data_IF_700590373432
#
_entry.id   IF_700590373432
#
_cell.length_a   1.000
_cell.length_b   1.000
_cell.length_c   1.000
_cell.angle_alpha   90.00
_cell.angle_beta   90.00
_cell.angle_gamma   90.00
#
_symmetry.space_group_name_H-M   'P 1'
#
loop_
_entity.id
_entity.type
_entity.pdbx_description
1 polymer ?
#
# COMPACT_ATOMS: atom_id res chain seq x y z
N UNK A 1 -8.99 -41.64 -33.17
CA UNK A 1 -9.59 -40.60 -31.77
C UNK A 1 -8.71 -40.37 -31.27
N UNK A 2 -7.84 -39.30 -31.18
CA UNK A 2 -7.15 -38.49 -30.08
C UNK A 2 -7.88 -37.44 -29.32
N UNK A 3 -8.31 -37.54 -28.88
CA UNK A 3 -9.22 -36.04 -27.66
C UNK A 3 -8.26 -35.49 -27.11
N UNK A 4 -7.86 -34.52 -27.93
CA UNK A 4 -6.81 -32.77 -27.10
C UNK A 4 -7.84 -32.86 -26.34
N UNK A 5 -7.11 -32.98 -25.03
CA UNK A 5 -7.46 -32.03 -24.13
C UNK A 5 -7.23 -31.03 -23.62
N UNK A 6 -7.72 -30.30 -24.20
CA UNK A 6 -8.50 -28.44 -23.93
C UNK A 6 -8.17 -28.75 -22.66
N UNK A 7 -7.04 -28.17 -22.13
CA UNK A 7 -6.34 -27.53 -21.19
C UNK A 7 -7.30 -25.71 -20.52
N UNK A 8 -8.11 -26.69 -19.95
CA UNK A 8 -9.15 -25.30 -19.30
C UNK A 8 -7.90 -24.37 -18.30
N UNK A 9 -7.29 -23.37 -18.94
CA UNK A 9 -6.71 -22.53 -18.59
C UNK A 9 -7.54 -22.00 -17.12
N UNK A 10 -7.66 -22.96 -16.23
CA UNK A 10 -8.15 -22.32 -14.95
C UNK A 10 -7.55 -21.05 -14.36
N UNK A 11 -8.22 -20.05 -14.78
CA UNK A 11 -7.48 -18.95 -14.35
C UNK A 11 -7.90 -19.04 -12.61
N UNK A 12 -6.89 -19.22 -11.21
CA UNK A 12 -6.45 -19.32 -10.71
C UNK A 12 -6.42 -17.74 -9.92
N UNK A 13 -7.81 -17.85 -8.96
CA UNK A 13 -6.92 -16.09 -8.39
C UNK A 13 -5.73 -15.79 -7.79
N UNK A 14 -5.31 -14.78 -7.87
CA UNK A 14 -3.89 -14.45 -7.32
C UNK A 14 -3.88 -14.98 -5.81
N UNK A 15 -4.57 -14.99 -5.10
CA UNK A 15 -4.80 -15.59 -3.47
C UNK A 15 -4.67 -17.03 -3.49
N UNK A 16 -5.81 -17.44 -4.64
CA UNK A 16 -5.31 -19.19 -4.67
C UNK A 16 -3.70 -19.45 -5.16
N UNK A 17 -3.05 -18.88 -5.60
CA UNK A 17 -1.54 -18.97 -6.29
C UNK A 17 -0.54 -18.60 -5.16
N UNK A 18 -0.76 -17.48 -4.56
CA UNK A 18 -0.19 -17.51 -3.22
C UNK A 18 -0.39 -18.63 -1.96
N UNK A 19 -1.38 -19.15 -2.12
CA UNK A 19 -2.02 -20.49 -1.00
C UNK A 19 -1.22 -21.70 -1.77
N UNK A 20 -0.94 -22.31 -2.91
CA UNK A 20 -0.64 -23.19 -3.43
C UNK A 20 0.49 -23.13 -3.79
N UNK A 21 1.71 -22.00 -3.88
CA UNK A 21 2.89 -21.82 -3.86
C UNK A 21 3.55 -20.66 -3.79
N UNK A 22 3.58 -20.16 -2.27
CA UNK A 22 3.99 -18.65 -2.09
C UNK A 22 5.32 -18.26 -2.30
N UNK A 23 6.34 -19.21 -2.91
CA UNK A 23 7.40 -19.09 -2.82
C UNK A 23 8.26 -19.47 -4.65
N UNK A 24 7.00 -19.58 -5.37
CA UNK A 24 7.56 -19.75 -6.71
C UNK A 24 7.24 -18.48 -7.63
N UNK A 25 8.63 -17.95 -8.23
CA UNK A 25 9.01 -16.65 -8.70
C UNK A 25 8.33 -16.39 -9.94
N UNK A 26 7.78 -17.80 -10.82
CA UNK A 26 6.95 -17.24 -11.74
C UNK A 26 5.57 -16.42 -11.70
N UNK A 27 5.22 -16.35 -10.26
CA UNK A 27 3.84 -15.46 -9.82
C UNK A 27 3.87 -14.39 -9.65
N UNK A 28 5.32 -13.82 -9.60
CA UNK A 28 5.76 -12.19 -9.71
C UNK A 28 4.60 -11.45 -10.64
N UNK A 29 4.72 -11.38 -11.99
CA UNK A 29 3.97 -10.90 -12.50
C UNK A 29 2.59 -11.01 -12.63
N UNK A 30 2.08 -12.01 -12.22
CA UNK A 30 0.37 -11.74 -11.72
C UNK A 30 0.40 -10.86 -10.47
N UNK A 31 1.09 -11.03 -9.59
CA UNK A 31 1.35 -10.27 -8.30
C UNK A 31 1.58 -8.51 -8.69
N UNK A 32 1.99 -8.24 -9.53
CA UNK A 32 1.94 -6.96 -9.78
C UNK A 32 1.28 -6.44 -10.37
N UNK A 33 1.13 -7.26 -11.31
CA UNK A 33 -0.53 -7.04 -12.05
C UNK A 33 -2.04 -6.92 -10.96
N UNK A 34 -2.01 -7.44 -9.94
CA UNK A 34 -2.99 -7.66 -9.05
C UNK A 34 -2.75 -6.64 -7.97
N UNK A 35 -1.27 -5.88 -7.87
CA UNK A 35 -1.45 -5.14 -7.19
C UNK A 35 -2.00 -3.06 -8.26
N UNK A 36 -1.67 -3.77 -9.10
CA UNK A 36 -2.27 -2.27 -10.01
C UNK A 36 -3.88 -2.49 -10.44
N UNK A 37 -3.98 -3.96 -10.07
CA UNK A 37 -6.03 -3.99 -10.16
C UNK A 37 -6.39 -3.19 -8.48
N UNK A 38 -5.75 -3.62 -7.54
CA UNK A 38 -5.76 -3.08 -6.31
C UNK A 38 -6.13 -1.54 -6.19
N UNK A 39 -5.30 -1.42 -6.91
CA UNK A 39 -4.94 0.59 -7.34
C UNK A 39 -6.65 1.01 -8.00
N UNK A 40 -6.86 0.15 -9.06
CA UNK A 40 -7.93 0.81 -10.08
C UNK A 40 -9.36 0.53 -9.60
N UNK A 41 -9.44 -1.04 -9.03
CA UNK A 41 -10.44 -1.70 -8.43
C UNK A 41 -11.05 -0.67 -6.80
N UNK A 42 -9.99 -0.21 -6.19
CA UNK A 42 -9.88 -0.11 -5.10
C UNK A 42 -10.16 -0.92 -3.95
N UNK A 43 -9.61 -2.53 -4.10
CA UNK A 43 -9.86 -3.55 -3.29
C UNK A 43 -8.12 -3.41 -2.57
N UNK A 44 -8.03 -4.38 -1.54
CA UNK A 44 -6.82 -4.28 -0.88
C UNK A 44 -6.71 -5.95 0.02
N UNK A 45 -4.89 -5.89 -0.59
CA UNK A 45 -4.90 -7.36 0.52
C UNK A 45 -3.32 -7.15 0.70
N UNK A 46 -3.42 -7.51 1.82
CA UNK A 46 -2.06 -7.25 2.71
C UNK A 46 -1.10 -8.50 2.22
N UNK A 47 -2.41 -9.39 2.41
CA UNK A 47 -1.44 -11.32 1.99
C UNK A 47 -0.66 -11.26 1.14
N UNK A 48 -1.21 -10.78 -0.42
CA UNK A 48 -0.49 -10.40 -1.43
C UNK A 48 0.68 -9.74 -1.77
N UNK A 49 0.29 -8.50 -0.85
CA UNK A 49 1.45 -7.76 -1.17
C UNK A 49 2.68 -8.09 -0.07
N UNK A 50 2.48 -8.38 1.09
CA UNK A 50 3.58 -8.95 1.42
C UNK A 50 3.99 -10.38 0.67
N UNK A 51 3.94 -11.24 0.17
CA UNK A 51 4.23 -12.15 -0.80
C UNK A 51 4.95 -11.41 -2.14
N UNK A 52 4.76 -10.82 -2.50
CA UNK A 52 5.07 -10.28 -3.49
C UNK A 52 6.26 -9.38 -2.90
N UNK A 53 6.42 -9.06 -1.87
CA UNK A 53 7.63 -7.60 -1.08
C UNK A 53 8.70 -8.87 -0.58
N UNK A 54 7.90 -10.46 0.11
CA UNK A 54 8.81 -11.31 0.34
C UNK A 54 9.80 -12.18 -1.32
N UNK A 55 8.82 -12.35 -2.32
CA UNK A 55 9.10 -12.81 -3.36
C UNK A 55 10.65 -11.66 -4.06
N UNK A 56 10.76 -10.18 -3.69
CA UNK A 56 11.37 -9.39 -4.61
C UNK A 56 12.86 -9.45 -3.76
N UNK A 57 12.73 -10.25 -1.81
CA UNK A 57 13.73 -10.13 -1.28
C UNK A 57 14.34 -11.72 -1.59
N UNK A 58 13.78 -12.30 -2.34
CA UNK A 58 14.48 -13.44 -3.03
C UNK A 58 15.34 -13.17 -4.70
N UNK A 59 14.64 -12.33 -5.26
CA UNK A 59 14.91 -12.00 -6.63
C UNK A 59 15.19 -10.04 -6.98
N UNK A 60 16.00 -9.55 -6.09
CA UNK A 60 16.15 -7.97 -6.02
C UNK A 60 16.02 -7.75 -7.38
N UNK A 61 17.23 -8.25 -8.30
CA UNK A 61 17.13 -7.44 -9.74
C UNK A 61 15.48 -7.49 -10.36
N UNK A 62 14.41 -8.21 -9.87
CA UNK A 62 12.91 -7.63 -10.30
C UNK A 62 12.36 -7.04 -9.72
N UNK A 63 12.69 -6.45 -8.87
CA UNK A 63 12.53 -5.12 -7.86
C UNK A 63 11.56 -4.22 -8.59
N UNK A 64 10.33 -3.85 -8.68
CA UNK A 64 9.62 -2.42 -9.43
C UNK A 64 9.56 -1.63 -8.20
N UNK A 65 10.68 -0.72 -7.92
CA UNK A 65 10.06 0.72 -7.36
C UNK A 65 8.64 1.23 -7.15
N UNK A 66 8.46 1.48 -8.43
CA UNK A 66 6.85 1.46 -8.69
C UNK A 66 6.11 1.19 -8.07
N UNK A 67 6.07 -0.73 -7.95
CA UNK A 67 4.97 -1.24 -7.12
C UNK A 67 4.79 -1.26 -5.76
N UNK A 68 6.31 -1.11 -5.54
CA UNK A 68 6.39 -1.18 -4.14
C UNK A 68 6.06 0.18 -3.84
N UNK A 69 6.12 1.56 -3.87
CA UNK A 69 5.25 2.70 -3.70
C UNK A 69 3.99 2.43 -3.92
N UNK A 70 3.26 1.79 -4.95
CA UNK A 70 1.67 1.38 -4.54
C UNK A 70 1.00 1.10 -3.44
N UNK A 71 2.32 -0.37 -2.94
CA UNK A 71 2.12 -0.74 -1.72
C UNK A 71 1.72 -0.25 -0.84
N UNK A 72 3.21 0.85 -0.35
CA UNK A 72 3.40 1.31 0.85
C UNK A 72 1.91 2.93 1.10
N UNK A 73 1.77 3.09 -0.55
CA UNK A 73 0.71 3.84 -0.32
C UNK A 73 -0.57 3.75 0.27
N UNK A 74 -0.90 2.45 -0.41
CA UNK A 74 -2.25 1.87 -0.18
C UNK A 74 -2.13 0.77 1.11
N UNK A 75 -0.93 0.80 1.85
CA UNK A 75 -0.94 0.51 2.82
C UNK A 75 -0.78 1.76 4.23
N UNK A 76 -1.01 2.95 3.88
CA UNK A 76 -1.08 3.98 4.15
C UNK A 76 -2.65 4.30 4.39
N UNK A 77 -2.79 4.08 3.62
CA UNK A 77 -4.63 4.03 3.41
C UNK A 77 -5.49 2.85 3.87
N UNK A 78 -4.76 2.27 4.72
CA UNK A 78 -5.24 0.98 5.48
C UNK A 78 -5.40 1.30 6.75
N UNK A 79 -4.70 2.38 7.57
CA UNK A 79 -4.79 2.86 8.70
C UNK A 79 -5.81 3.04 9.35
N UNK A 80 -6.30 2.31 10.59
CA UNK A 80 -4.82 2.06 11.81
C UNK A 80 -3.95 1.20 11.68
N UNK A 81 -4.31 0.17 10.51
CA UNK A 81 -3.41 -0.85 10.67
C UNK A 81 -2.21 -1.19 10.07
N UNK A 82 -1.10 -1.86 11.16
CA UNK A 82 0.37 -1.75 10.93
C UNK A 82 0.67 -1.94 9.72
N UNK A 83 0.30 -1.96 8.94
CA UNK A 83 0.20 -2.76 7.25
C UNK A 83 1.83 -1.72 6.87
N UNK A 84 1.50 -0.43 6.67
CA UNK A 84 2.48 0.30 6.37
C UNK A 84 3.89 -0.38 6.98
N UNK A 85 4.60 -0.55 8.08
CA UNK A 85 5.53 -0.99 8.94
C UNK A 85 5.52 -2.21 8.59
N UNK A 86 4.96 -3.30 8.66
CA UNK A 86 5.18 -4.82 7.79
C UNK A 86 5.35 -4.47 6.97
N UNK A 87 5.29 -4.26 5.65
CA UNK A 87 5.26 -3.81 4.31
C UNK A 87 6.93 -3.24 4.53
N UNK A 88 7.63 -2.05 4.94
CA UNK A 88 8.90 -1.46 5.29
C UNK A 88 9.32 -2.42 5.78
N UNK A 89 9.52 -3.30 6.74
CA UNK A 89 10.00 -3.88 7.11
C UNK A 89 10.82 -5.20 5.74
N UNK A 90 10.20 -5.46 5.17
CA UNK A 90 10.26 -6.41 3.78
C UNK A 90 11.26 -5.81 2.50
N UNK A 91 11.29 -4.36 3.02
CA UNK A 91 11.93 -3.59 1.66
C UNK A 91 13.26 -3.35 2.16
N UNK A 92 14.14 -3.61 1.56
CA UNK A 92 15.81 -3.71 1.72
C UNK A 92 16.13 -2.12 2.01
N UNK A 93 17.35 -1.95 3.01
CA UNK A 93 17.37 -0.58 3.37
C UNK A 93 17.52 0.87 1.87
N UNK A 94 18.62 0.01 1.33
CA UNK A 94 18.79 1.14 0.06
C UNK A 94 17.78 1.75 -1.24
N UNK A 95 16.40 0.72 -0.53
CA UNK A 95 15.55 1.04 -1.37
C UNK A 95 14.57 2.12 -0.46
N UNK A 96 14.93 1.81 0.74
CA UNK A 96 14.22 2.92 1.72
C UNK A 96 15.09 4.02 1.86
N UNK A 97 16.28 4.50 1.47
CA UNK A 97 16.75 5.56 1.61
C UNK A 97 16.67 6.54 0.31
N UNK A 98 15.95 6.05 -1.19
CA UNK A 98 15.46 6.80 -2.03
C UNK A 98 14.26 7.54 -1.58
N UNK A 99 14.48 9.27 -1.68
CA UNK A 99 13.83 10.67 -1.89
C UNK A 99 12.41 10.07 -1.13
N UNK A 100 11.66 9.26 -2.35
CA UNK A 100 10.40 8.76 -2.36
C UNK A 100 9.39 7.88 -0.92
N UNK A 101 10.68 7.06 -1.24
CA UNK A 101 9.98 6.24 -0.12
C UNK A 101 10.19 7.05 1.00
N UNK A 102 11.82 7.58 1.44
CA UNK A 102 11.88 8.88 2.85
C UNK A 102 10.74 9.29 2.85
N UNK A 103 9.81 10.16 2.03
CA UNK A 103 8.63 10.84 2.23
C UNK A 103 7.83 9.75 2.17
N UNK A 104 7.15 8.92 2.51
CA UNK A 104 6.10 7.96 2.65
C UNK A 104 6.33 7.76 3.51
N UNK A 105 7.64 7.58 4.65
CA UNK A 105 7.78 7.09 5.61
C UNK A 105 7.91 7.83 6.74
N UNK A 106 7.76 9.34 6.32
CA UNK A 106 7.87 10.93 6.87
C UNK A 106 6.48 10.80 7.34
N UNK A 107 5.65 10.54 5.74
CA UNK A 107 4.05 10.59 5.97
C UNK A 107 3.38 9.82 7.01
N UNK A 108 4.20 8.28 7.16
CA UNK A 108 3.30 7.30 8.13
C UNK A 108 3.60 8.12 9.34
N UNK A 109 4.76 8.40 9.78
CA UNK A 109 5.43 9.12 11.35
C UNK A 109 4.10 9.98 11.52
N UNK A 110 3.73 10.97 10.69
CA UNK A 110 2.83 12.56 11.11
C UNK A 110 1.64 11.45 11.35
N UNK A 111 0.43 10.70 10.28
CA UNK A 111 -0.26 9.73 10.57
C UNK A 111 -0.22 8.99 12.31
N UNK A 112 0.85 8.36 12.46
CA UNK A 112 0.95 7.25 13.69
C UNK A 112 0.74 8.49 14.94
N UNK A 113 1.66 9.95 14.65
CA UNK A 113 2.17 10.50 16.06
C UNK A 113 0.88 11.90 15.58
N UNK A 114 -0.31 11.91 14.86
CA UNK A 114 -1.52 12.91 14.90
C UNK A 114 -1.29 14.00 14.36
N UNK A 115 -0.37 14.08 13.98
CA UNK A 115 0.47 15.09 13.31
C UNK A 115 -0.20 15.32 11.80
N UNK A 116 -1.28 15.74 11.79
CA UNK A 116 -2.54 16.11 10.16
C UNK A 116 -2.01 16.95 9.24
N UNK A 117 -1.73 18.25 10.41
CA UNK A 117 -1.30 19.41 9.18
C UNK A 117 0.24 19.09 8.88
N UNK A 118 1.20 18.81 9.36
CA UNK A 118 2.46 18.34 9.14
C UNK A 118 1.91 17.56 7.67
N UNK A 119 1.20 15.95 7.86
CA UNK A 119 0.90 15.20 6.97
C UNK A 119 1.00 16.56 5.85
N UNK A 120 -0.24 16.80 5.61
CA UNK A 120 -0.71 17.62 4.54
C UNK A 120 0.33 18.66 3.67
N UNK A 121 0.94 19.45 4.45
CA UNK A 121 2.18 20.39 3.90
C UNK A 121 3.28 19.31 3.44
N UNK A 122 3.20 18.05 3.88
CA UNK A 122 4.21 17.55 3.43
C UNK A 122 3.90 16.49 2.14
N UNK A 123 2.60 16.51 2.21
CA UNK A 123 1.56 15.53 1.28
C UNK A 123 1.60 16.34 0.01
N UNK A 124 1.20 17.73 0.26
CA UNK A 124 1.20 18.56 -0.55
C UNK A 124 2.36 19.15 -1.91
N UNK A 125 3.50 19.26 -1.06
CA UNK A 125 4.73 18.96 -1.96
C UNK A 125 5.03 18.13 -2.81
N UNK A 126 4.66 16.72 -2.11
CA UNK A 126 5.26 15.35 -2.99
C UNK A 126 3.61 15.03 -3.52
N UNK A 127 2.80 15.69 -3.79
CA UNK A 127 1.58 15.00 -5.22
C UNK A 127 1.82 14.08 -5.78
N UNK A 128 3.28 13.72 -6.58
CA UNK A 128 3.40 12.81 -7.03
C UNK A 128 3.55 11.63 -6.99
N UNK A 129 3.87 11.42 -5.85
CA UNK A 129 3.86 9.90 -4.77
C UNK A 129 2.79 9.74 -4.18
N UNK A 130 1.46 10.69 -3.76
CA UNK A 130 0.81 10.34 -2.89
C UNK A 130 -1.00 10.33 -4.27
N UNK A 131 -0.54 10.93 -5.12
CA UNK A 131 -1.86 11.15 -6.31
C UNK A 131 -1.66 9.77 -7.05
N UNK A 132 -0.29 9.06 -6.97
CA UNK A 132 -0.05 7.39 -7.75
C UNK A 132 -1.12 6.27 -7.74
N UNK A 133 -2.17 6.92 -6.40
CA UNK A 133 -3.22 5.29 -5.79
C UNK A 133 -4.43 6.42 -5.59
N UNK A 134 -5.88 6.58 -6.85
CA UNK A 134 -6.78 7.06 -6.25
C UNK A 134 -7.50 6.86 -5.31
N UNK A 135 -8.17 8.07 -4.50
CA UNK A 135 -8.74 7.83 -2.96
C UNK A 135 -8.01 7.89 -1.96
N UNK A 136 -6.78 8.54 -2.23
CA UNK A 136 -5.48 8.44 -0.87
C UNK A 136 -5.88 9.49 0.10
N UNK A 137 -6.82 10.78 0.02
CA UNK A 137 -6.63 11.84 0.61
C UNK A 137 -7.80 11.53 1.36
N UNK A 138 -9.41 11.05 0.71
CA UNK A 138 -10.80 10.80 1.32
C UNK A 138 -10.38 9.32 2.62
N UNK A 139 -9.32 8.63 2.32
CA UNK A 139 -9.04 7.50 3.12
C UNK A 139 -8.18 8.14 4.47
N UNK A 140 -7.00 8.88 4.19
CA UNK A 140 -6.66 9.38 5.71
C UNK A 140 -7.23 10.45 6.04
N UNK A 141 -7.81 11.31 5.54
CA UNK A 141 -8.93 11.97 6.38
C UNK A 141 -10.16 11.17 6.47
N UNK A 142 -10.69 9.91 6.20
CA UNK A 142 -11.61 9.44 7.10
C UNK A 142 -10.93 8.57 8.50
N UNK A 143 -9.75 8.25 8.46
CA UNK A 143 -8.69 7.79 9.04
C UNK A 143 -8.83 8.77 10.33
N UNK A 144 -8.35 10.18 9.81
CA UNK A 144 -8.37 11.06 10.81
C UNK A 144 -9.78 11.92 11.82
N UNK A 145 -10.75 11.73 10.88
CA UNK A 145 -11.86 12.29 11.92
C UNK A 145 -12.28 10.71 12.36
N UNK A 146 -11.76 9.57 12.29
CA UNK A 146 -12.03 8.53 13.20
C UNK A 146 -11.13 8.77 14.04
N UNK A 147 -9.83 8.90 14.49
CA UNK A 147 -8.84 9.35 15.38
C UNK A 147 -9.46 10.55 16.47
N UNK A 148 -9.75 11.77 15.67
CA UNK A 148 -10.32 12.53 16.41
C UNK A 148 -11.68 12.09 17.15
N UNK A 149 -12.53 11.12 16.49
CA UNK A 149 -13.97 11.05 17.21
C UNK A 149 -13.69 9.90 18.43
N UNK A 150 -12.50 9.66 18.31
CA UNK A 150 -12.25 8.63 19.57
C UNK A 150 -11.30 9.12 20.76
N UNK A 151 -10.75 10.39 20.55
CA UNK A 151 -9.70 10.64 21.20
C UNK A 151 -10.11 11.91 22.09
N UNK A 152 -11.21 12.80 21.15
CA UNK A 152 -11.75 14.24 21.74
C UNK A 152 -13.74 13.96 21.72
N UNK A 153 -14.09 14.22 23.49
CA UNK A 153 -15.52 14.40 23.25
C UNK A 153 -15.81 15.72 22.87
N UNK A 154 -15.64 16.69 22.94
CA UNK A 154 -15.79 17.72 22.03
C UNK A 154 -14.55 18.38 21.28
N UNK A 155 -14.59 18.44 19.75
CA UNK A 155 -13.37 18.98 18.90
C UNK A 155 -13.75 20.37 18.73
N UNK A 156 -12.64 21.17 19.21
CA UNK A 156 -12.53 22.93 18.37
C UNK A 156 -12.51 22.63 17.06
N UNK A 157 -12.96 23.69 16.56
CA UNK A 157 -13.34 23.69 15.24
C UNK A 157 -11.52 24.03 14.26
N UNK A 158 -10.88 24.53 15.17
CA UNK A 158 -9.56 24.74 14.80
C UNK A 158 -8.83 23.28 14.58
N UNK A 159 -8.91 22.12 15.30
CA UNK A 159 -8.69 21.14 15.20
C UNK A 159 -9.38 20.57 13.51
N UNK A 160 -10.35 20.40 13.70
CA UNK A 160 -11.49 20.00 12.89
C UNK A 160 -10.78 20.77 11.51
N UNK A 161 -10.24 21.83 11.38
CA UNK A 161 -9.95 22.46 9.95
C UNK A 161 -8.63 22.02 9.08
N UNK A 162 -7.34 21.34 10.23
CA UNK A 162 -6.71 20.61 10.13
C UNK A 162 -6.71 19.08 9.99
N UNK A 163 -8.11 18.73 9.44
CA UNK A 163 -8.14 17.42 8.78
C UNK A 163 -9.28 17.12 7.57
N UNK A 164 -9.69 18.64 7.59
CA UNK A 164 -10.72 18.98 6.34
C UNK A 164 -9.33 20.15 5.64
N UNK A 165 -9.51 19.11 4.39
CA UNK A 165 -9.10 20.36 3.74
C UNK A 165 -10.56 20.67 2.84
#
# INVERSE_FOLDING_TARGET
MGREREREVQQYTVEQLVAVNPYNPDILPDLENYVNDQVSSKTYSLAANLCLLRLYQFEPDRMSTQIVSRILVKALMAMPAPDFSLCLFLIPERVQMEEQFKTLIVLSHYLETGRFRQFWDEAAKNRHIVEAVPGFEQEIQAYAIHVLSVTYQKVPRAVLAEVGH
#
